data_IF_409831109758
#
_entry.id   IF_409831109758
#
_cell.length_a   1.000
_cell.length_b   1.000
_cell.length_c   1.000
_cell.angle_alpha   90.00
_cell.angle_beta   90.00
_cell.angle_gamma   90.00
#
_symmetry.space_group_name_H-M   'P 1'
#
loop_
_entity.id
_entity.type
_entity.pdbx_description
1 polymer ?
#
# COMPACT_ATOMS: atom_id res chain seq x y z
N UNK A 1 5.05 -16.10 -2.86
CA UNK A 1 4.59 -14.25 -2.79
C UNK A 1 3.02 -14.58 -3.40
N UNK A 2 2.82 -14.44 -4.78
CA UNK A 2 1.66 -13.84 -4.78
C UNK A 2 0.37 -14.36 -3.86
N UNK A 3 0.09 -15.64 -3.33
CA UNK A 3 -0.49 -15.69 -2.52
C UNK A 3 -0.81 -15.33 -1.38
N UNK A 4 0.08 -14.41 -1.09
CA UNK A 4 0.39 -13.62 0.32
C UNK A 4 -0.10 -12.22 0.45
N UNK A 5 0.75 -11.45 -1.24
CA UNK A 5 0.48 -10.25 -1.06
C UNK A 5 -0.09 -10.11 -2.95
N UNK A 6 -0.87 -10.86 -3.51
CA UNK A 6 -1.18 -11.13 -4.77
C UNK A 6 -0.07 -10.13 -5.65
N UNK A 7 0.69 -10.03 -5.66
CA UNK A 7 1.71 -9.25 -6.52
C UNK A 7 3.43 -10.19 -6.83
N UNK A 8 3.47 -9.90 -7.93
CA UNK A 8 5.08 -11.01 -8.28
C UNK A 8 5.93 -9.45 -8.53
N UNK A 9 7.13 -9.95 -7.42
CA UNK A 9 8.00 -9.10 -7.79
C UNK A 9 8.80 -9.19 -9.37
N UNK A 10 8.30 -10.02 -10.32
CA UNK A 10 8.96 -10.10 -11.30
C UNK A 10 8.01 -9.87 -12.50
N UNK A 11 6.79 -9.13 -12.51
CA UNK A 11 6.00 -8.46 -13.17
C UNK A 11 4.60 -8.44 -12.42
N UNK A 12 4.76 -7.57 -13.18
CA UNK A 12 2.93 -6.60 -12.81
C UNK A 12 1.74 -7.19 -13.65
N UNK A 13 1.82 -7.53 -14.43
CA UNK A 13 0.46 -8.29 -15.36
C UNK A 13 0.57 -10.02 -15.30
N UNK A 14 -0.81 -10.35 -15.20
CA UNK A 14 -1.04 -11.22 -14.69
C UNK A 14 -0.67 -12.73 -15.73
N UNK A 15 -0.90 -12.12 -16.93
CA UNK A 15 -0.79 -12.86 -17.99
C UNK A 15 0.48 -13.56 -18.26
N UNK A 16 1.52 -12.76 -17.83
CA UNK A 16 3.41 -13.11 -17.48
C UNK A 16 3.63 -14.12 -16.91
N UNK A 17 2.19 -14.14 -16.10
CA UNK A 17 2.92 -15.57 -15.19
C UNK A 17 1.97 -16.95 -15.64
N UNK A 18 1.05 -16.72 -16.88
CA UNK A 18 0.47 -18.18 -17.67
C UNK A 18 1.52 -18.39 -18.31
N UNK A 19 1.67 -19.52 -18.21
CA UNK A 19 2.34 -20.67 -19.06
C UNK A 19 2.08 -20.45 -21.10
N UNK A 20 2.94 -20.49 -21.64
CA UNK A 20 2.90 -19.95 -23.19
C UNK A 20 1.65 -21.23 -23.46
N UNK A 21 0.83 -20.76 -24.48
CA UNK A 21 -0.28 -21.44 -24.99
C UNK A 21 -1.26 -21.89 -23.87
N UNK A 22 -0.91 -21.74 -22.91
CA UNK A 22 -2.79 -21.75 -21.69
C UNK A 22 -2.85 -20.83 -21.77
N UNK A 23 -4.39 -20.81 -21.32
CA UNK A 23 -5.26 -19.58 -20.85
C UNK A 23 -5.37 -19.51 -19.66
N UNK A 24 -5.09 -19.80 -18.49
CA UNK A 24 -5.31 -20.02 -16.82
C UNK A 24 -3.45 -20.61 -16.45
N UNK A 25 -3.23 -20.15 -15.20
CA UNK A 25 -2.57 -20.24 -14.17
C UNK A 25 -3.54 -20.70 -12.64
N UNK A 26 -3.03 -21.72 -12.05
CA UNK A 26 -3.52 -21.81 -10.87
C UNK A 26 -2.21 -22.35 -9.80
N UNK A 27 -2.76 -21.29 -8.64
CA UNK A 27 -1.80 -21.83 -7.33
C UNK A 27 -2.47 -22.01 -6.85
N UNK A 28 -2.75 -23.16 -5.78
CA UNK A 28 -3.27 -24.03 -5.07
C UNK A 28 -2.38 -23.87 -3.44
N UNK A 29 -3.10 -23.80 -2.34
CA UNK A 29 -2.01 -24.31 -0.92
C UNK A 29 -2.82 -24.22 -0.04
N UNK A 30 -2.95 -25.34 1.02
CA UNK A 30 -3.82 -25.77 2.15
C UNK A 30 -2.65 -25.23 2.93
N UNK A 31 -3.49 -24.34 4.31
CA UNK A 31 -2.60 -23.83 5.59
C UNK A 31 -3.32 -24.38 6.36
N UNK A 32 -2.34 -25.01 7.41
CA UNK A 32 -3.09 -25.23 8.53
C UNK A 32 -2.43 -24.21 9.98
N UNK A 33 -3.31 -23.55 10.52
CA UNK A 33 -2.90 -22.97 11.65
C UNK A 33 -3.67 -23.19 13.04
N UNK A 34 -3.32 -22.84 14.21
CA UNK A 34 -4.04 -23.57 15.27
C UNK A 34 -5.65 -23.11 15.17
N UNK A 35 -6.38 -22.22 14.82
CA UNK A 35 -7.37 -21.60 14.06
C UNK A 35 -8.24 -22.50 13.44
N UNK A 36 -7.10 -23.68 12.82
CA UNK A 36 -7.97 -24.84 11.56
C UNK A 36 -7.04 -24.64 10.49
N UNK A 37 -7.84 -25.43 9.61
CA UNK A 37 -7.42 -25.83 7.73
C UNK A 37 -7.79 -24.64 7.43
N UNK A 38 -7.08 -23.92 5.91
CA UNK A 38 -7.81 -22.73 5.20
C UNK A 38 -7.21 -23.25 3.51
N UNK A 39 -7.86 -23.28 2.75
CA UNK A 39 -7.69 -23.11 1.47
C UNK A 39 -7.55 -22.12 0.59
N UNK A 40 -6.49 -21.98 -0.36
CA UNK A 40 -6.09 -20.50 -0.72
C UNK A 40 -5.96 -21.27 -2.33
N UNK A 41 -6.64 -20.69 -3.06
CA UNK A 41 -7.00 -21.03 -4.57
C UNK A 41 -6.63 -19.60 -5.29
N UNK A 42 -5.52 -19.70 -6.30
CA UNK A 42 -5.56 -18.07 -7.02
C UNK A 42 -5.18 -18.64 -8.46
N UNK A 43 -6.73 -18.32 -9.31
CA UNK A 43 -6.74 -18.26 -10.60
C UNK A 43 -6.11 -17.17 -11.35
N UNK A 44 -5.14 -17.17 -11.92
CA UNK A 44 -4.74 -16.24 -12.89
C UNK A 44 -5.11 -16.78 -14.25
N UNK A 45 -5.62 -15.46 -15.25
CA UNK A 45 -6.04 -15.65 -16.66
C UNK A 45 -5.14 -14.42 -17.38
N UNK A 46 -5.02 -15.66 -18.47
CA UNK A 46 -3.97 -14.79 -19.68
C UNK A 46 -5.05 -13.75 -20.19
N UNK A 47 -6.44 -13.95 -20.40
CA UNK A 47 -7.51 -12.86 -20.73
C UNK A 47 -8.18 -12.82 -19.75
N UNK A 48 -8.68 -11.41 -19.01
CA UNK A 48 -9.83 -10.75 -17.89
C UNK A 48 -8.83 -11.30 -16.61
N UNK A 49 -9.60 -10.86 -15.75
CA UNK A 49 -9.32 -10.51 -14.24
C UNK A 49 -9.39 -12.25 -13.64
N UNK A 50 -7.98 -12.03 -12.34
CA UNK A 50 -7.59 -13.18 -11.62
C UNK A 50 -9.08 -13.82 -11.15
N UNK A 51 -8.91 -14.67 -10.08
CA UNK A 51 -10.10 -15.21 -9.41
C UNK A 51 -9.39 -15.93 -8.11
N UNK A 52 -10.25 -15.59 -6.96
CA UNK A 52 -9.49 -15.73 -5.73
C UNK A 52 -10.18 -16.37 -5.08
N UNK A 53 -10.22 -17.52 -4.38
CA UNK A 53 -10.73 -18.23 -3.73
C UNK A 53 -10.32 -19.08 -2.52
N UNK A 54 -11.04 -18.20 -1.27
CA UNK A 54 -11.21 -18.99 -0.06
C UNK A 54 -11.94 -20.03 0.64
N UNK A 55 -11.57 -21.45 0.98
CA UNK A 55 -12.06 -22.24 1.50
C UNK A 55 -13.11 -22.56 0.57
N UNK A 56 -12.99 -22.64 -0.31
CA UNK A 56 -13.92 -23.25 -1.58
C UNK A 56 -15.10 -21.92 -2.35
N UNK A 57 -14.80 -21.39 -1.68
CA UNK A 57 -15.78 -20.07 -2.61
C UNK A 57 -14.74 -18.69 -2.66
N UNK A 58 -15.22 -18.38 -4.22
CA UNK A 58 -15.02 -17.24 -4.66
C UNK A 58 -15.21 -16.09 -4.18
N UNK A 59 -13.95 -15.49 -3.77
CA UNK A 59 -14.19 -13.62 -3.63
C UNK A 59 -14.71 -12.85 -3.71
N UNK A 60 -15.56 -11.77 -3.78
CA UNK A 60 -16.06 -10.33 -4.39
C UNK A 60 -15.10 -9.57 -4.80
N UNK A 61 -14.55 -9.58 -4.19
CA UNK A 61 -13.48 -8.28 -3.77
C UNK A 61 -11.63 -8.99 -3.28
N UNK A 62 -10.52 -9.57 -4.22
CA UNK A 62 -9.33 -9.59 -3.79
C UNK A 62 -9.19 -9.69 -3.20
N UNK A 63 -8.89 -8.39 -2.36
CA UNK A 63 -8.22 -7.49 -1.20
C UNK A 63 -8.57 -8.29 0.39
N UNK A 64 -9.78 -9.09 0.37
CA UNK A 64 -10.24 -10.18 1.23
C UNK A 64 -9.76 -11.55 1.40
N UNK A 65 -8.98 -11.74 0.17
CA UNK A 65 -7.63 -12.75 -0.05
C UNK A 65 -6.49 -12.48 1.15
N UNK A 66 -6.17 -11.07 1.41
CA UNK A 66 -4.97 -10.86 1.85
C UNK A 66 -4.57 -10.53 3.02
N UNK A 67 -3.80 -10.92 3.91
CA UNK A 67 -3.64 -11.57 5.41
C UNK A 67 -3.79 -13.36 5.47
N UNK A 68 -4.24 -13.89 4.92
CA UNK A 68 -4.47 -15.10 4.98
C UNK A 68 -3.58 -15.88 4.80
N UNK A 69 -2.50 -15.43 4.56
CA UNK A 69 -1.14 -15.89 4.64
C UNK A 69 -0.28 -15.34 4.69
N UNK A 70 0.58 -15.18 5.73
CA UNK A 70 1.76 -14.11 5.70
C UNK A 70 2.83 -14.76 5.39
N UNK A 71 4.19 -14.30 3.99
CA UNK A 71 4.81 -14.40 3.95
C UNK A 71 6.07 -13.42 3.88
N UNK A 72 7.40 -13.84 4.09
CA UNK A 72 8.79 -12.83 3.56
C UNK A 72 9.22 -13.75 2.85
N UNK A 73 9.96 -12.57 1.48
CA UNK A 73 10.62 -13.58 0.82
C UNK A 73 11.96 -12.57 1.10
N UNK A 74 13.17 -13.24 0.93
CA UNK A 74 14.46 -13.10 0.74
C UNK A 74 14.65 -13.38 -0.55
N UNK A 75 15.41 -11.93 -1.25
CA UNK A 75 15.63 -11.77 -2.52
C UNK A 75 16.84 -10.91 -3.09
N UNK A 76 17.63 -11.42 -3.99
CA UNK A 76 18.91 -9.87 -4.30
C UNK A 76 17.89 -8.42 -4.92
N UNK A 77 16.60 -8.39 -5.23
CA UNK A 77 15.71 -7.39 -5.03
C UNK A 77 16.11 -6.63 -4.02
N UNK A 78 16.46 -7.25 -2.84
CA UNK A 78 15.74 -6.17 -1.60
C UNK A 78 16.82 -4.89 -1.30
N UNK A 79 17.87 -4.70 -2.11
CA UNK A 79 18.75 -4.03 -2.11
C UNK A 79 18.67 -2.53 -2.48
N UNK A 80 17.28 -2.95 -3.22
CA UNK A 80 15.98 -1.63 -3.34
C UNK A 80 15.37 -1.25 -2.61
N UNK A 81 15.53 -1.66 -1.67
CA UNK A 81 15.24 -1.14 -0.22
C UNK A 81 15.90 0.03 0.01
N UNK A 82 17.49 0.11 -0.03
CA UNK A 82 19.10 0.96 0.61
C UNK A 82 19.25 1.79 -0.72
N UNK A 83 19.35 0.89 -2.03
CA UNK A 83 19.81 2.01 -3.18
C UNK A 83 18.71 2.42 -3.98
N UNK A 84 17.23 2.29 -4.06
CA UNK A 84 16.16 2.33 -4.59
C UNK A 84 15.73 3.93 -4.41
N UNK A 85 14.69 4.62 -4.85
CA UNK A 85 14.13 5.60 -4.94
C UNK A 85 12.73 4.81 -3.92
N UNK A 86 12.31 6.37 -3.64
CA UNK A 86 11.02 6.64 -2.92
C UNK A 86 9.70 5.99 -2.37
N UNK A 87 9.53 5.28 -3.75
CA UNK A 87 8.24 4.61 -4.29
C UNK A 87 8.42 3.28 -4.20
N UNK A 88 9.81 2.45 -4.43
CA UNK A 88 9.90 1.40 -3.90
C UNK A 88 10.07 1.00 -2.58
N UNK A 89 10.46 2.03 -1.58
CA UNK A 89 10.42 2.05 0.25
C UNK A 89 8.56 2.32 0.33
N UNK A 90 7.87 2.68 -0.41
CA UNK A 90 6.50 2.97 -0.06
C UNK A 90 5.54 1.30 0.15
N UNK A 91 6.02 1.00 -1.46
CA UNK A 91 5.40 0.25 -2.02
C UNK A 91 5.80 -1.30 -0.75
N UNK A 92 7.09 -1.24 -0.21
CA UNK A 92 7.79 -2.24 0.35
C UNK A 92 6.86 -2.35 1.75
N UNK A 93 6.78 -0.98 2.20
CA UNK A 93 6.31 -0.41 3.69
C UNK A 93 4.69 -0.84 3.33
N UNK A 94 3.84 -0.52 2.34
CA UNK A 94 2.90 -0.71 2.25
C UNK A 94 2.40 -2.31 2.39
N UNK A 95 3.29 -3.37 1.37
CA UNK A 95 3.23 -4.73 1.59
C UNK A 95 3.21 -4.78 2.99
N UNK A 96 3.99 -4.76 3.47
CA UNK A 96 4.28 -5.05 5.11
C UNK A 96 3.48 -4.70 5.96
N UNK A 97 2.16 -3.52 6.01
CA UNK A 97 1.39 -3.09 6.20
C UNK A 97 -0.29 -3.83 6.17
N UNK A 98 -0.27 -4.44 4.65
CA UNK A 98 -0.92 -5.57 4.36
C UNK A 98 -1.20 -6.30 4.55
N UNK A 99 -0.13 -7.14 5.01
CA UNK A 99 -0.10 -8.32 5.54
C UNK A 99 -0.12 -7.93 7.28
N UNK A 100 0.19 -7.46 8.29
CA UNK A 100 0.13 -7.00 9.21
C UNK A 100 -1.35 -6.70 9.86
N UNK A 101 -1.79 -5.73 8.94
CA UNK A 101 -3.01 -5.12 9.48
C UNK A 101 -4.11 -5.30 7.66
N UNK A 102 -4.84 -6.07 7.44
CA UNK A 102 -5.85 -6.38 6.10
C UNK A 102 -6.70 -4.81 5.86
N UNK A 103 -7.30 -4.65 6.71
CA UNK A 103 -7.83 -3.56 6.74
C UNK A 103 -7.21 -2.13 5.62
N UNK A 104 -5.87 -2.21 6.07
CA UNK A 104 -5.20 -1.26 5.67
C UNK A 104 -4.97 -1.14 4.12
N UNK A 105 -5.35 -2.40 3.36
CA UNK A 105 -5.54 -2.36 1.88
C UNK A 105 -6.82 -1.29 1.24
N UNK A 106 -7.69 -1.90 1.85
CA UNK A 106 -9.14 -0.56 2.03
C UNK A 106 -8.48 0.78 2.22
N UNK A 107 -8.11 1.05 3.21
CA UNK A 107 -7.44 2.62 3.59
C UNK A 107 -6.58 3.06 2.34
N UNK A 108 -5.81 2.25 1.39
CA UNK A 108 -5.03 2.72 0.80
C UNK A 108 -5.84 2.79 -0.85
N UNK A 109 -6.14 1.91 -1.11
CA UNK A 109 -6.95 1.63 -1.94
C UNK A 109 -8.18 3.11 -1.85
N UNK A 110 -9.10 3.45 -0.52
CA UNK A 110 -9.64 4.71 -0.87
C UNK A 110 -9.32 6.07 -1.42
N UNK A 111 -7.74 5.98 -0.45
CA UNK A 111 -7.10 7.14 -0.54
C UNK A 111 -6.21 7.47 -2.03
N UNK A 112 -5.90 6.29 -2.68
CA UNK A 112 -5.86 6.57 -4.26
C UNK A 112 -7.18 6.60 -4.95
N UNK A 113 -8.24 6.11 -5.10
CA UNK A 113 -9.45 6.45 -5.77
C UNK A 113 -9.66 7.98 -5.45
N UNK A 114 -9.69 8.47 -4.27
CA UNK A 114 -9.80 9.79 -4.12
C UNK A 114 -9.10 10.98 -4.53
N UNK A 115 -7.62 10.63 -4.47
CA UNK A 115 -6.54 11.14 -5.21
C UNK A 115 -7.01 11.37 -6.66
N UNK A 116 -7.38 9.72 -6.94
CA UNK A 116 -7.28 10.27 -8.95
C UNK A 116 -8.49 10.86 -9.54
N UNK A 117 -9.73 10.83 -8.48
CA UNK A 117 -10.75 11.35 -8.67
C UNK A 117 -10.38 13.52 -8.81
N UNK A 118 -10.06 13.67 -7.63
CA UNK A 118 -9.40 15.02 -7.15
C UNK A 118 -8.41 15.28 -8.42
N UNK A 119 -7.68 14.50 -9.16
CA UNK A 119 -6.49 15.09 -10.00
C UNK A 119 -6.98 15.17 -11.18
N UNK A 120 -8.29 14.05 -11.88
CA UNK A 120 -8.95 14.19 -12.98
C UNK A 120 -10.19 15.32 -12.91
N UNK A 121 -10.90 15.91 -11.66
CA UNK A 121 -11.27 17.06 -11.60
C UNK A 121 -10.62 18.13 -11.95
N UNK A 122 -8.86 18.66 -11.54
CA UNK A 122 -8.55 19.03 -11.66
C UNK A 122 -7.64 19.37 -12.89
N UNK A 123 -7.66 18.28 -13.64
CA UNK A 123 -7.47 18.25 -14.88
C UNK A 123 -8.62 18.98 -15.76
N UNK A 124 -10.01 18.80 -15.55
CA UNK A 124 -10.85 18.91 -16.74
C UNK A 124 -11.38 20.34 -16.16
N UNK A 125 -11.06 20.99 -15.10
CA UNK A 125 -11.54 22.13 -14.95
C UNK A 125 -10.50 23.54 -14.95
N UNK A 126 -9.21 22.67 -15.27
CA UNK A 126 -8.22 23.68 -15.00
C UNK A 126 -8.29 24.99 -15.34
N UNK A 127 -9.21 25.64 -16.23
CA UNK A 127 -9.28 27.01 -16.81
C UNK A 127 -10.92 27.91 -15.92
N UNK A 128 -11.78 27.08 -15.11
CA UNK A 128 -12.83 27.43 -14.46
C UNK A 128 -12.77 27.38 -13.07
N UNK A 129 -11.31 27.03 -13.00
CA UNK A 129 -10.98 26.77 -11.04
C UNK A 129 -11.62 27.83 -10.39
N UNK A 130 -11.66 29.48 -10.90
CA UNK A 130 -11.75 30.25 -10.44
C UNK A 130 -13.22 30.63 -10.12
N UNK A 131 -13.86 29.75 -10.31
CA UNK A 131 -15.59 29.51 -10.08
C UNK A 131 -15.91 29.35 -8.75
N UNK A 132 -16.59 29.87 -7.98
CA UNK A 132 -17.02 29.29 -6.40
C UNK A 132 -17.57 28.01 -6.63
N UNK A 133 -18.55 27.83 -7.43
CA UNK A 133 -18.94 26.38 -6.97
C UNK A 133 -18.03 25.03 -7.48
N UNK A 134 -17.31 25.32 -8.43
CA UNK A 134 -16.02 24.35 -8.77
C UNK A 134 -14.97 24.04 -7.45
N UNK A 135 -14.65 25.60 -6.94
CA UNK A 135 -14.14 25.66 -5.58
C UNK A 135 -14.49 24.70 -4.56
N UNK A 136 -15.61 25.16 -4.24
CA UNK A 136 -16.38 24.30 -3.21
C UNK A 136 -16.18 22.99 -3.66
N UNK A 137 -16.51 22.35 -4.73
CA UNK A 137 -16.22 21.00 -5.05
C UNK A 137 -14.89 20.36 -4.65
N UNK A 138 -14.23 21.21 -5.04
CA UNK A 138 -12.40 20.94 -4.86
C UNK A 138 -12.42 20.75 -2.97
N UNK A 139 -12.60 21.61 -2.53
CA UNK A 139 -12.22 22.00 -0.73
C UNK A 139 -13.17 20.25 -0.30
N UNK A 140 -14.25 20.00 -1.06
CA UNK A 140 -14.67 18.35 -0.42
C UNK A 140 -13.63 17.63 -0.99
N UNK A 141 -13.57 17.66 -2.10
CA UNK A 141 -11.94 16.51 -2.82
C UNK A 141 -10.76 16.30 -1.29
N UNK A 142 -10.34 17.94 -1.32
CA UNK A 142 -9.68 17.83 -0.34
C UNK A 142 -9.60 17.41 1.43
N UNK A 143 -10.69 18.11 1.62
CA UNK A 143 -11.10 16.94 3.25
C UNK A 143 -11.20 15.71 3.10
N UNK A 144 -11.73 15.18 2.10
CA UNK A 144 -12.04 13.47 1.82
C UNK A 144 -10.01 13.01 1.65
N UNK A 145 -9.50 13.80 0.78
CA UNK A 145 -8.32 13.33 0.76
C UNK A 145 -7.23 13.59 2.02
N UNK A 146 -7.46 14.57 2.39
CA UNK A 146 -6.70 14.61 3.72
C UNK A 146 -7.04 13.40 4.98
N UNK A 147 -8.40 13.27 4.88
CA UNK A 147 -8.66 12.23 5.99
C UNK A 147 -8.40 10.80 5.42
N UNK A 148 -8.46 10.47 4.27
CA UNK A 148 -8.03 9.20 4.03
C UNK A 148 -6.26 9.16 3.95
N UNK A 149 -5.68 10.36 3.72
CA UNK A 149 -4.18 10.26 3.43
C UNK A 149 -3.56 10.43 5.09
N UNK A 150 -4.26 10.75 6.07
CA UNK A 150 -3.99 10.80 7.31
C UNK A 150 -4.09 9.94 8.09
N UNK A 151 -4.78 8.97 7.69
CA UNK A 151 -5.05 7.56 7.88
C UNK A 151 -3.63 6.85 7.39
N UNK A 152 -3.29 6.92 5.63
CA UNK A 152 -1.82 5.71 5.86
C UNK A 152 -1.18 6.84 6.63
N UNK A 153 -0.17 7.59 6.54
CA UNK A 153 0.31 8.50 6.96
C UNK A 153 0.64 7.90 8.76
N UNK A 154 -0.58 7.87 9.36
CA UNK A 154 -0.42 6.87 10.82
C UNK A 154 -0.04 5.70 11.07
N UNK A 155 -0.26 5.01 9.64
CA UNK A 155 0.25 3.61 9.60
C UNK A 155 0.95 3.48 9.54
N UNK A 156 1.81 3.99 8.64
CA UNK A 156 3.21 3.98 7.73
C UNK A 156 4.36 4.67 9.09
N UNK A 157 3.88 5.81 9.76
CA UNK A 157 4.70 6.64 10.92
C UNK A 157 5.08 4.98 11.87
N UNK A 158 3.65 4.56 12.20
CA UNK A 158 3.68 3.60 13.17
C UNK A 158 4.67 2.41 13.32
N UNK A 159 4.46 1.83 12.38
CA UNK A 159 5.22 0.54 10.94
C UNK A 159 6.54 0.82 11.44
N UNK A 160 6.67 1.96 10.89
CA UNK A 160 8.89 2.58 10.93
C UNK A 160 9.10 2.41 12.89
N UNK A 161 8.17 3.60 13.57
CA UNK A 161 8.12 3.53 14.50
C UNK A 161 8.93 1.89 15.48
N UNK A 162 7.70 1.04 15.48
CA UNK A 162 8.02 -0.33 15.15
C UNK A 162 9.37 -1.34 14.90
N UNK A 163 9.64 -0.97 13.35
CA UNK A 163 10.63 -1.32 13.15
C UNK A 163 12.48 -1.01 12.94
N UNK A 164 12.09 0.13 13.13
CA UNK A 164 13.37 1.13 13.18
C UNK A 164 14.79 0.58 14.14
N UNK A 165 13.87 -0.09 15.65
CA UNK A 165 14.31 -0.42 16.71
C UNK A 165 14.76 -2.22 16.50
N UNK A 166 14.39 -2.55 15.79
CA UNK A 166 14.33 -4.27 15.13
C UNK A 166 15.46 -4.09 14.71
N UNK A 167 15.14 -2.74 13.18
CA UNK A 167 16.50 -3.05 11.77
C UNK A 167 17.74 -2.70 12.84
N UNK A 168 17.73 -1.96 14.04
CA UNK A 168 19.29 -1.53 14.54
C UNK A 168 19.84 -2.16 15.41
N UNK A 169 18.94 -2.99 15.94
CA UNK A 169 19.42 -4.36 16.57
C UNK A 169 20.42 -5.46 15.62
N UNK A 170 19.27 -5.62 14.93
CA UNK A 170 20.31 -6.48 13.84
C UNK A 170 21.28 -6.41 12.99
N UNK A 171 20.93 -4.80 12.75
CA UNK A 171 22.17 -4.05 11.91
C UNK A 171 23.56 -4.26 12.89
N UNK A 172 23.17 -3.50 14.05
CA UNK A 172 24.63 -3.72 15.26
C UNK A 172 25.00 -4.96 14.89
N UNK A 173 24.36 -6.39 15.28
CA UNK A 173 24.70 -7.67 15.56
C UNK A 173 25.39 -8.00 13.94
N UNK A 174 25.42 -7.61 13.03
CA UNK A 174 26.06 -8.08 11.50
C UNK A 174 27.14 -7.10 11.10
N UNK A 175 26.84 -5.63 11.56
CA UNK A 175 28.31 -4.96 11.65
C UNK A 175 29.08 -5.11 12.60
N UNK A 176 29.10 -5.64 13.47
CA UNK A 176 29.35 -6.11 14.54
C UNK A 176 29.62 -4.31 15.27
N UNK A 177 28.63 -3.97 15.68
CA UNK A 177 28.37 -2.36 16.30
C UNK A 177 29.67 -1.52 15.58
N UNK A 178 29.84 -1.71 14.72
CA UNK A 178 30.79 -0.68 13.51
C UNK A 178 30.03 0.45 13.05
N UNK A 179 28.29 0.53 12.79
CA UNK A 179 27.63 0.96 11.74
C UNK A 179 26.33 1.16 13.26
N UNK A 180 25.70 2.18 12.58
CA UNK A 180 24.61 2.95 13.80
C UNK A 180 23.26 3.09 12.57
N UNK A 181 22.57 1.99 12.24
CA UNK A 181 21.07 1.76 11.14
C UNK A 181 20.81 3.18 12.13
N UNK A 182 19.88 4.29 11.16
CA UNK A 182 18.98 4.95 11.52
C UNK A 182 17.28 4.93 10.65
N UNK A 183 16.00 4.53 10.89
CA UNK A 183 15.45 4.50 10.04
C UNK A 183 14.41 5.65 10.46
N UNK A 184 14.52 6.82 9.48
CA UNK A 184 13.26 7.66 9.92
C UNK A 184 12.00 8.31 8.53
N UNK A 185 10.79 8.06 9.21
CA UNK A 185 9.35 8.61 8.81
C UNK A 185 9.86 9.65 8.06
N UNK A 186 9.48 9.70 6.62
CA UNK A 186 9.66 11.30 6.42
C UNK A 186 8.11 11.69 5.56
N UNK A 187 7.53 11.84 6.26
CA UNK A 187 5.59 12.45 5.21
C UNK A 187 5.82 13.74 4.80
N UNK A 188 5.15 14.09 3.98
CA UNK A 188 5.12 15.61 3.42
C UNK A 188 4.05 16.78 4.56
N UNK A 189 3.72 16.39 5.11
CA UNK A 189 3.80 17.25 6.41
C UNK A 189 4.08 16.82 7.58
N UNK A 190 4.19 17.74 8.31
CA UNK A 190 4.63 17.84 10.14
C UNK A 190 3.70 16.39 10.97
N UNK A 191 4.42 15.87 11.61
CA UNK A 191 3.80 14.92 12.71
C UNK A 191 3.86 15.07 14.04
N UNK A 192 2.79 15.26 14.08
CA UNK A 192 2.59 15.63 15.76
C UNK A 192 2.44 14.31 16.28
N UNK A 193 3.02 14.13 17.32
CA UNK A 193 2.67 12.60 17.83
C UNK A 193 1.08 12.64 18.50
N UNK A 194 0.41 11.65 18.00
CA UNK A 194 -0.86 11.14 19.08
C UNK A 194 -1.86 12.42 18.53
N UNK A 195 -2.07 13.17 17.55
CA UNK A 195 -2.80 14.27 17.44
C UNK A 195 -3.30 13.89 15.78
N UNK A 196 -4.32 12.90 15.41
CA UNK A 196 -4.70 12.69 13.98
C UNK A 196 -4.96 13.80 13.39
N UNK A 197 -6.01 15.06 13.84
CA UNK A 197 -6.36 15.80 13.71
C UNK A 197 -5.54 17.35 13.18
N UNK A 198 -4.29 17.00 13.81
CA UNK A 198 -3.20 17.98 13.87
C UNK A 198 -2.52 17.85 11.46
N UNK A 199 -2.65 16.45 11.68
CA UNK A 199 -1.83 15.86 10.79
C UNK A 199 -2.62 16.01 9.58
N UNK A 200 -3.98 16.18 9.82
CA UNK A 200 -4.92 16.28 8.70
C UNK A 200 -5.35 17.73 8.45
N UNK A 201 -5.70 18.30 9.33
CA UNK A 201 -5.15 20.02 9.37
C UNK A 201 -4.06 20.56 8.63
N UNK A 202 -2.57 19.87 8.80
CA UNK A 202 -1.52 20.32 7.77
C UNK A 202 -1.79 19.55 6.81
N UNK A 203 -2.68 18.45 6.70
CA UNK A 203 -2.51 18.32 4.86
C UNK A 203 -3.12 19.10 4.30
N UNK A 204 -4.24 19.14 4.68
CA UNK A 204 -5.44 19.80 3.99
C UNK A 204 -4.81 21.50 3.67
N UNK A 205 -4.69 22.27 4.44
CA UNK A 205 -3.55 23.59 4.63
C UNK A 205 -2.71 23.18 3.16
N UNK A 206 -1.81 22.39 3.26
CA UNK A 206 -0.79 21.75 2.00
C UNK A 206 -1.44 21.52 0.66
N UNK A 207 -2.44 20.78 1.05
CA UNK A 207 -3.57 20.74 -0.16
C UNK A 207 -4.09 22.35 -0.87
N UNK A 208 -4.53 22.91 0.01
CA UNK A 208 -5.33 24.18 -0.15
C UNK A 208 -4.01 24.81 -0.88
N UNK A 209 -2.82 25.51 -0.12
CA UNK A 209 -1.66 26.06 -0.76
C UNK A 209 -1.04 25.70 -2.24
N UNK A 210 -0.64 24.17 -2.63
CA UNK A 210 -0.51 23.23 -3.89
C UNK A 210 -1.81 23.77 -5.27
N UNK A 211 -2.90 24.40 -4.85
CA UNK A 211 -3.90 24.42 -5.72
C UNK A 211 -3.71 25.68 -6.27
N UNK A 212 -3.56 27.06 -5.34
CA UNK A 212 -2.95 28.55 -5.38
C UNK A 212 -1.95 28.43 -6.28
N UNK A 213 -0.67 27.46 -6.10
CA UNK A 213 0.81 27.72 -7.01
C UNK A 213 0.83 27.29 -8.31
#
# INVERSE_FOLDING_TARGET
ELLATLRSHRTFRDRDLVQEAEELAQISASLKRETGISTLNLILRRNGRRTVNLNGENLRRQMDFLGVLNAVQFSSLDLDLVRGGPEGRRHWLDTLLIQLEPIYAHILQQYHQILRQRNAFLKRNAEKLYTTSLQSELAIWDVQLATAGTRVIRRRERAIQRLAPIAKKWHASISGSKEILQIKYSPNVPLEQNHSEKVQQALLEKLQQRTIA
#
